data_IF_248397966486
#
_entry.id   IF_248397966486
#
_cell.length_a   1.000
_cell.length_b   1.000
_cell.length_c   1.000
_cell.angle_alpha   90.00
_cell.angle_beta   90.00
_cell.angle_gamma   90.00
#
_symmetry.space_group_name_H-M   'P 1'
#
loop_
_entity.id
_entity.type
_entity.pdbx_description
1 polymer ?
#
# COMPACT_ATOMS: atom_id res chain seq x y z
N UNK A 1 -17.03 -26.54 1.45
CA UNK A 1 -16.65 -24.53 1.45
C UNK A 1 -15.14 -24.28 1.22
N UNK A 2 -14.64 -23.59 0.06
CA UNK A 2 -13.38 -23.46 0.17
C UNK A 2 -13.27 -22.27 0.97
N UNK A 3 -12.62 -22.87 1.98
CA UNK A 3 -11.79 -21.97 2.85
C UNK A 3 -11.15 -20.36 2.37
N UNK A 4 -11.13 -19.41 3.22
CA UNK A 4 -10.57 -17.94 2.60
C UNK A 4 -9.03 -18.44 1.96
N UNK A 5 -8.51 -17.20 1.21
CA UNK A 5 -7.60 -17.39 0.81
C UNK A 5 -6.67 -17.41 1.82
N UNK A 6 -5.19 -18.37 2.04
CA UNK A 6 -3.99 -18.18 3.51
C UNK A 6 -3.01 -17.05 2.73
N UNK A 7 -2.17 -16.68 3.55
CA UNK A 7 -1.00 -15.74 3.46
C UNK A 7 -0.01 -16.41 2.51
N UNK A 8 0.10 -17.85 2.37
CA UNK A 8 1.31 -17.96 0.94
C UNK A 8 0.45 -17.59 -0.41
N UNK A 9 -0.72 -17.93 -0.57
CA UNK A 9 -1.87 -17.99 -1.78
C UNK A 9 -1.77 -16.20 -2.09
N UNK A 10 -1.93 -15.04 -1.17
CA UNK A 10 -1.85 -13.62 -1.44
C UNK A 10 0.10 -13.39 -1.55
N UNK A 11 0.89 -14.31 -0.98
CA UNK A 11 2.00 -13.78 -1.12
C UNK A 11 2.47 -14.33 -2.59
N UNK A 12 2.02 -15.92 -2.95
CA UNK A 12 2.22 -15.98 -3.90
C UNK A 12 1.68 -15.50 -5.63
N UNK A 13 0.11 -14.94 -5.21
CA UNK A 13 -0.10 -13.99 -6.41
C UNK A 13 0.58 -12.84 -6.40
N UNK A 14 0.64 -12.14 -5.15
CA UNK A 14 1.63 -10.48 -5.55
C UNK A 14 2.86 -10.31 -5.54
N UNK A 15 3.30 -11.38 -5.19
CA UNK A 15 5.02 -11.73 -5.60
C UNK A 15 5.38 -12.94 -6.47
N UNK A 16 4.80 -13.72 -6.89
CA UNK A 16 5.07 -14.68 -7.15
C UNK A 16 5.93 -16.46 -6.55
N UNK A 17 6.54 -17.04 -7.28
CA UNK A 17 7.58 -17.93 -6.59
C UNK A 17 8.89 -17.32 -6.80
N UNK A 18 9.39 -17.65 -5.25
CA UNK A 18 10.81 -16.75 -5.48
C UNK A 18 11.74 -17.35 -5.85
N UNK A 19 12.82 -16.76 -5.99
CA UNK A 19 13.25 -15.19 -6.20
C UNK A 19 12.38 -13.70 -7.03
N UNK A 20 12.10 -12.88 -5.97
CA UNK A 20 11.72 -12.03 -7.40
C UNK A 20 12.70 -10.87 -7.53
N UNK A 21 12.94 -11.02 -8.93
CA UNK A 21 14.50 -10.64 -9.31
C UNK A 21 14.05 -8.94 -9.92
N UNK A 22 12.76 -8.50 -9.60
CA UNK A 22 12.35 -7.62 -11.03
C UNK A 22 10.88 -7.23 -10.56
N UNK A 23 10.54 -5.83 -10.65
CA UNK A 23 9.18 -5.57 -10.03
C UNK A 23 8.24 -6.37 -10.89
N UNK A 24 7.10 -6.40 -10.67
CA UNK A 24 5.80 -7.14 -11.30
C UNK A 24 5.38 -5.58 -11.84
N UNK A 25 5.23 -5.55 -13.30
CA UNK A 25 4.49 -4.36 -14.27
C UNK A 25 3.02 -4.09 -13.39
N UNK A 26 2.69 -5.18 -13.49
CA UNK A 26 1.03 -5.24 -12.94
C UNK A 26 0.60 -4.66 -11.16
N UNK A 27 1.79 -4.25 -10.65
CA UNK A 27 1.15 -3.62 -9.44
C UNK A 27 0.42 -2.36 -9.13
N UNK A 28 1.72 -1.24 -10.05
CA UNK A 28 1.11 0.16 -10.51
C UNK A 28 0.54 0.52 -11.29
N UNK A 29 0.61 -0.39 -12.90
CA UNK A 29 -0.52 -0.42 -13.61
C UNK A 29 -1.57 -0.66 -13.36
N UNK A 30 -2.69 0.17 -14.09
CA UNK A 30 -4.42 -0.06 -14.43
C UNK A 30 -4.48 -1.10 -15.06
N UNK A 31 -4.55 -2.36 -14.87
CA UNK A 31 -5.12 -3.53 -15.84
C UNK A 31 -6.88 -4.07 -15.09
N UNK A 32 -7.98 -3.52 -15.86
CA UNK A 32 -9.37 -3.82 -15.82
C UNK A 32 -9.42 -5.63 -15.09
N UNK A 33 -8.42 -6.10 -15.89
CA UNK A 33 -8.59 -7.76 -16.11
C UNK A 33 -8.11 -7.69 -14.41
N UNK A 34 -6.58 -7.50 -13.90
CA UNK A 34 -5.65 -7.67 -12.69
C UNK A 34 -7.04 -7.73 -11.94
N UNK A 35 -7.49 -6.07 -11.48
CA UNK A 35 -8.03 -5.96 -10.86
C UNK A 35 -9.31 -6.84 -10.97
N UNK A 36 -10.50 -7.38 -11.75
CA UNK A 36 -11.05 -8.63 -11.42
C UNK A 36 -10.86 -9.45 -11.17
N UNK A 37 -9.65 -9.79 -11.39
CA UNK A 37 -9.09 -11.40 -10.57
C UNK A 37 -8.73 -11.19 -9.17
N UNK A 38 -7.96 -10.15 -8.81
CA UNK A 38 -8.00 -9.43 -7.30
C UNK A 38 -9.45 -10.02 -6.49
N UNK A 39 -10.21 -8.92 -7.32
CA UNK A 39 -11.50 -8.87 -6.62
C UNK A 39 -12.53 -10.01 -6.41
N UNK A 40 -11.80 -11.13 -7.74
CA UNK A 40 -12.71 -12.43 -7.26
C UNK A 40 -12.00 -13.41 -6.69
N UNK A 41 -10.93 -13.38 -6.37
CA UNK A 41 -10.46 -14.10 -5.38
C UNK A 41 -9.93 -13.32 -3.70
N UNK A 42 -10.39 -12.29 -3.41
CA UNK A 42 -9.50 -11.81 -2.26
C UNK A 42 -10.40 -10.83 -1.56
N UNK A 43 -11.99 -10.22 -2.77
CA UNK A 43 -12.68 -9.60 -1.60
C UNK A 43 -13.61 -10.28 0.03
N UNK A 44 -13.53 -11.38 -0.75
CA UNK A 44 -13.97 -12.64 0.85
C UNK A 44 -12.87 -12.18 2.41
N UNK A 45 -11.86 -11.89 1.84
CA UNK A 45 -10.21 -11.99 2.33
C UNK A 45 -10.44 -10.50 3.04
N UNK A 46 -10.21 -9.98 2.56
CA UNK A 46 -10.19 -8.49 3.07
C UNK A 46 -11.55 -7.88 3.28
N UNK A 47 -12.72 -8.77 3.27
CA UNK A 47 -13.66 -8.12 4.20
C UNK A 47 -13.63 -9.11 5.39
N UNK A 48 -13.00 -10.11 6.12
CA UNK A 48 -13.02 -10.60 6.98
C UNK A 48 -11.66 -10.30 7.52
N UNK A 49 -10.50 -9.44 7.08
CA UNK A 49 -9.52 -8.66 7.48
C UNK A 49 -9.93 -7.60 8.34
N UNK A 50 -10.81 -6.78 7.84
CA UNK A 50 -11.37 -5.45 7.96
C UNK A 50 -12.42 -5.52 9.24
N UNK A 51 -13.37 -7.11 9.05
CA UNK A 51 -14.34 -7.05 10.24
C UNK A 51 -13.41 -7.67 11.34
N UNK A 52 -11.65 -8.40 11.59
CA UNK A 52 -11.08 -8.61 12.51
C UNK A 52 -11.51 -10.07 12.82
N UNK A 53 -11.89 -11.14 11.60
CA UNK A 53 -12.77 -12.23 11.99
C UNK A 53 -11.59 -13.31 11.18
N UNK A 54 -11.03 -12.72 10.23
CA UNK A 54 -9.67 -13.36 10.20
C UNK A 54 -8.77 -13.63 10.94
N UNK A 55 -7.95 -15.18 10.81
CA UNK A 55 -6.36 -14.96 11.86
C UNK A 55 -5.38 -14.04 11.88
N UNK A 56 -4.94 -13.48 12.83
CA UNK A 56 -4.45 -11.75 13.25
C UNK A 56 -3.45 -12.10 11.71
N UNK A 57 -2.83 -12.92 11.36
CA UNK A 57 -1.58 -13.30 10.45
C UNK A 57 -0.62 -11.97 10.46
N UNK A 58 -0.21 -12.14 11.87
CA UNK A 58 0.97 -11.37 12.42
C UNK A 58 1.84 -12.56 13.86
N UNK A 59 2.03 -13.68 12.95
CA UNK A 59 3.00 -14.47 13.73
C UNK A 59 4.41 -14.45 12.75
N UNK A 60 4.54 -13.91 11.83
CA UNK A 60 5.43 -14.11 10.98
C UNK A 60 6.13 -13.02 10.20
N UNK A 61 6.82 -12.38 9.86
CA UNK A 61 7.07 -11.05 8.91
C UNK A 61 5.96 -11.18 7.67
N UNK A 62 6.49 -12.72 7.15
CA UNK A 62 5.88 -12.88 5.85
C UNK A 62 3.74 -12.94 5.81
N UNK A 63 3.61 -13.32 7.16
CA UNK A 63 1.98 -13.01 7.00
C UNK A 63 1.83 -11.69 7.53
N UNK A 64 2.69 -10.53 8.09
CA UNK A 64 2.40 -9.65 8.13
C UNK A 64 2.52 -8.62 7.00
N UNK A 65 3.45 -9.04 6.47
CA UNK A 65 3.48 -8.24 4.78
C UNK A 65 2.31 -8.66 3.93
N UNK A 66 1.64 -9.93 4.03
CA UNK A 66 0.64 -10.59 3.24
C UNK A 66 -0.47 -9.56 3.91
N UNK A 67 -1.36 -9.63 4.85
CA UNK A 67 -1.68 -8.82 5.55
C UNK A 67 -2.21 -7.47 5.08
N UNK A 68 -0.70 -6.75 5.06
CA UNK A 68 -0.45 -5.29 4.65
C UNK A 68 -0.99 -5.26 2.81
N UNK A 69 -0.49 -6.20 2.10
CA UNK A 69 -0.91 -6.38 0.89
C UNK A 69 -2.25 -6.66 0.48
N UNK A 70 -3.18 -7.04 1.68
CA UNK A 70 -4.47 -7.30 1.46
C UNK A 70 -4.85 -6.33 1.60
N UNK A 71 -4.40 -5.10 3.02
CA UNK A 71 -4.99 -4.08 3.78
C UNK A 71 -4.76 -3.11 2.97
N UNK A 72 -3.87 -2.67 1.94
CA UNK A 72 -3.40 -1.21 1.50
C UNK A 72 -3.05 -1.66 0.01
N UNK A 73 -3.04 -2.90 -1.09
CA UNK A 73 -2.77 -3.00 -2.37
C UNK A 73 -4.00 -3.12 -2.84
N UNK A 74 -4.68 -3.99 -2.35
CA UNK A 74 -5.98 -4.94 -2.84
C UNK A 74 -7.12 -3.88 -2.91
N UNK A 75 -7.34 -2.95 -2.10
CA UNK A 75 -8.25 -2.36 -2.46
C UNK A 75 -8.47 -1.51 -3.23
N UNK A 76 -6.61 -1.08 -3.68
CA UNK A 76 -6.45 0.08 -4.61
C UNK A 76 -7.36 -0.53 -6.55
N UNK A 77 -7.36 -1.89 -6.30
CA UNK A 77 -7.39 -2.55 -7.22
C UNK A 77 -8.89 -2.67 -7.37
N UNK A 78 -9.38 -3.34 -6.34
CA UNK A 78 -10.92 -3.27 -5.96
C UNK A 78 -11.54 -2.43 -5.91
N UNK A 79 -10.94 -1.16 -5.54
CA UNK A 79 -12.45 -0.03 -5.64
C UNK A 79 -12.15 0.73 -6.11
N UNK A 80 -12.06 1.24 -7.33
CA UNK A 80 -10.73 2.09 -8.31
C UNK A 80 -12.19 3.15 -7.91
N UNK A 81 -11.51 4.87 -7.75
CA UNK A 81 -12.21 5.74 -8.03
C UNK A 81 -13.42 5.50 -6.25
N UNK A 82 -13.67 4.86 -5.74
CA UNK A 82 -14.42 4.92 -4.68
C UNK A 82 -13.66 4.80 -2.84
N UNK A 83 -14.95 5.16 -1.95
CA UNK A 83 -14.30 5.60 -0.86
C UNK A 83 -13.71 4.62 -0.48
N UNK A 84 -14.12 3.51 -0.92
CA UNK A 84 -13.75 1.72 -0.48
C UNK A 84 -12.28 1.05 -0.34
N UNK A 85 -11.93 2.29 -1.30
CA UNK A 85 -10.02 1.34 -1.87
C UNK A 85 -9.01 2.14 -0.80
N UNK A 86 -9.75 3.23 0.42
CA UNK A 86 -9.11 3.70 1.45
C UNK A 86 -9.17 3.73 2.73
N UNK A 87 -10.58 2.60 2.54
CA UNK A 87 -11.25 2.53 3.75
C UNK A 87 -10.34 1.04 5.16
N UNK A 88 -9.28 0.90 4.15
CA UNK A 88 -8.60 -0.30 5.14
C UNK A 88 -6.98 0.24 5.58
N UNK A 89 -6.80 1.83 4.95
CA UNK A 89 -5.54 2.54 5.13
C UNK A 89 -4.97 2.50 6.56
N UNK A 90 -5.86 2.80 7.31
CA UNK A 90 -5.71 2.86 8.66
C UNK A 90 -5.03 1.44 9.26
N UNK A 91 -5.86 0.52 9.01
CA UNK A 91 -5.29 -0.86 9.68
C UNK A 91 -4.17 -1.07 8.58
N UNK A 92 -3.76 -1.14 7.48
CA UNK A 92 -2.58 -1.39 6.71
C UNK A 92 -1.84 -0.01 7.94
N UNK A 93 -1.78 0.57 7.74
CA UNK A 93 -0.51 1.54 8.59
C UNK A 93 -0.49 1.47 9.76
N UNK A 94 -1.10 0.74 10.79
CA UNK A 94 -1.11 0.35 12.06
C UNK A 94 -0.44 -1.21 12.30
N UNK A 95 -0.89 -1.85 10.74
CA UNK A 95 -0.04 -3.12 10.96
C UNK A 95 1.41 -2.42 10.56
N UNK A 96 1.83 -2.09 9.91
CA UNK A 96 3.06 -1.72 9.24
C UNK A 96 4.08 -1.12 10.27
N UNK A 97 3.23 -0.13 11.12
CA UNK A 97 4.16 0.10 12.45
C UNK A 97 4.74 -1.10 13.33
N UNK A 98 4.44 -1.90 13.90
CA UNK A 98 4.02 -3.03 14.18
C UNK A 98 5.40 -3.43 13.75
N UNK A 99 5.26 -4.06 12.46
CA UNK A 99 6.05 -4.85 11.72
C UNK A 99 7.34 -3.72 11.71
N UNK A 100 7.81 -2.65 11.73
CA UNK A 100 8.63 -1.99 11.74
C UNK A 100 8.97 -1.65 13.18
N UNK A 101 8.16 -1.68 13.94
CA UNK A 101 8.73 -1.54 15.32
C UNK A 101 9.16 -2.83 16.01
N UNK A 102 8.65 -3.81 15.30
CA UNK A 102 9.66 -5.18 15.59
C UNK A 102 11.22 -5.50 15.09
N UNK A 103 11.09 -5.18 14.50
CA UNK A 103 11.94 -5.23 13.26
C UNK A 103 11.89 -5.79 12.13
N UNK A 104 10.54 -6.74 12.00
CA UNK A 104 10.23 -7.27 11.13
C UNK A 104 10.62 -7.11 9.07
N UNK A 105 10.36 -5.86 9.34
CA UNK A 105 10.75 -5.09 8.11
C UNK A 105 12.11 -5.91 7.53
N UNK A 106 13.00 -5.80 8.52
CA UNK A 106 14.29 -5.99 7.86
C UNK A 106 14.60 -7.71 7.59
N UNK A 107 13.95 -8.43 8.46
CA UNK A 107 13.55 -9.85 7.91
C UNK A 107 12.90 -10.78 6.55
N UNK A 108 12.57 -9.66 5.71
CA UNK A 108 11.62 -9.86 4.67
C UNK A 108 12.75 -10.22 3.27
N UNK A 109 12.07 -11.38 2.79
CA UNK A 109 13.14 -11.89 2.07
C UNK A 109 13.87 -11.17 0.67
N UNK A 110 12.98 -10.05 0.06
CA UNK A 110 13.22 -8.92 -0.81
C UNK A 110 12.87 -7.75 -0.32
N UNK A 111 13.87 -6.96 -0.97
CA UNK A 111 13.42 -5.40 -1.06
C UNK A 111 12.38 -4.91 -1.49
N UNK A 112 11.31 -5.63 -2.46
CA UNK A 112 10.20 -5.48 -3.03
C UNK A 112 9.15 -5.60 -1.70
N UNK A 113 9.14 -6.94 -0.92
CA UNK A 113 8.62 -7.20 0.68
C UNK A 113 8.73 -5.90 1.38
N UNK A 114 9.89 -5.41 1.43
CA UNK A 114 9.85 -4.17 2.55
C UNK A 114 9.30 -3.08 1.58
N UNK A 115 9.78 -2.54 0.47
CA UNK A 115 8.85 -1.78 0.11
C UNK A 115 7.57 -1.64 -0.24
N UNK A 116 7.00 -2.59 -0.34
CA UNK A 116 5.33 -2.77 0.02
C UNK A 116 5.07 -2.56 1.57
N UNK A 117 5.94 -3.14 2.63
CA UNK A 117 5.79 -3.16 4.35
C UNK A 117 5.83 -1.59 4.33
N UNK A 118 6.49 -0.20 3.59
CA UNK A 118 6.48 1.08 3.81
C UNK A 118 5.50 1.83 2.99
N UNK A 119 4.64 1.24 1.95
CA UNK A 119 3.94 2.02 1.49
C UNK A 119 2.47 2.43 2.30
N UNK A 120 2.02 1.80 3.27
CA UNK A 120 1.18 2.55 4.53
C UNK A 120 1.24 3.85 4.97
N UNK A 121 2.79 3.58 5.14
CA UNK A 121 3.56 5.69 5.47
C UNK A 121 3.44 6.62 4.38
N UNK A 122 3.30 5.99 3.14
CA UNK A 122 3.49 6.59 2.06
C UNK A 122 1.90 7.48 1.57
N UNK A 123 1.30 6.23 1.69
CA UNK A 123 -0.49 6.77 1.87
C UNK A 123 -1.09 7.10 2.75
N UNK A 124 -0.60 7.56 3.86
CA UNK A 124 -1.37 8.37 4.85
C UNK A 124 -1.32 9.93 4.52
N UNK A 125 -2.67 10.39 4.83
CA UNK A 125 -2.76 11.90 5.02
C UNK A 125 -1.92 12.37 6.09
N UNK A 126 -1.41 11.67 6.94
CA UNK A 126 -0.22 12.51 8.03
C UNK A 126 1.15 12.64 7.27
N UNK A 127 1.26 14.01 7.88
CA UNK A 127 2.68 14.53 7.91
C UNK A 127 3.71 13.62 8.47
N UNK A 128 3.65 13.22 9.84
CA UNK A 128 4.80 12.44 10.73
C UNK A 128 4.42 11.03 10.01
N UNK A 129 3.40 10.28 9.18
CA UNK A 129 3.76 8.79 8.75
C UNK A 129 4.26 9.28 6.94
N UNK A 130 4.00 10.21 6.74
CA UNK A 130 5.15 10.39 5.41
C UNK A 130 6.77 11.11 6.04
N UNK A 131 6.94 11.38 6.92
CA UNK A 131 8.42 11.36 7.55
C UNK A 131 8.60 10.41 7.55
N UNK A 132 8.18 9.49 8.61
CA UNK A 132 8.63 8.15 8.49
C UNK A 132 8.64 7.29 7.33
N UNK A 133 7.42 7.38 6.45
CA UNK A 133 8.24 6.70 5.08
C UNK A 133 9.05 7.43 4.27
N UNK A 134 9.50 8.74 4.37
CA UNK A 134 10.78 8.75 4.07
C UNK A 134 12.35 8.18 4.70
N UNK A 135 11.98 8.33 6.10
CA UNK A 135 13.13 7.65 7.00
C UNK A 135 13.39 6.39 5.92
N UNK A 136 12.40 5.49 6.21
CA UNK A 136 12.33 4.19 6.17
C UNK A 136 12.45 3.29 4.38
N UNK A 137 12.59 4.54 3.33
CA UNK A 137 12.63 4.45 1.93
C UNK A 137 14.07 4.78 1.54
N UNK A 138 14.79 5.87 2.57
CA UNK A 138 15.91 6.34 2.63
C UNK A 138 16.81 5.31 3.26
N UNK A 139 16.45 4.46 4.20
CA UNK A 139 17.59 3.29 4.15
C UNK A 139 16.88 2.24 3.58
N UNK A 140 16.33 1.93 2.85
CA UNK A 140 15.91 0.68 2.11
C UNK A 140 17.12 1.65 0.80
N UNK A 141 16.95 2.49 0.29
CA UNK A 141 17.77 3.10 -0.99
C UNK A 141 19.24 3.03 -0.33
N UNK A 142 19.38 3.26 0.84
CA UNK A 142 20.95 3.34 1.01
C UNK A 142 21.79 1.86 1.50
N UNK A 143 20.84 0.86 1.54
CA UNK A 143 20.93 -0.91 1.52
C UNK A 143 20.89 -1.55 0.13
N UNK A 144 19.90 -0.94 -0.40
CA UNK A 144 19.52 -1.58 -1.52
C UNK A 144 19.15 -1.30 -2.75
N UNK A 145 19.58 0.07 -3.34
CA UNK A 145 19.61 0.35 -4.09
C UNK A 145 18.82 1.22 -4.75
N UNK A 146 17.75 1.34 -3.87
CA UNK A 146 15.87 1.47 -4.38
C UNK A 146 15.39 3.13 -4.58
N UNK A 147 16.46 3.78 -5.20
CA UNK A 147 16.46 5.04 -5.43
C UNK A 147 14.71 5.63 -6.05
N UNK A 148 13.85 5.11 -7.15
CA UNK A 148 13.13 4.99 -7.50
C UNK A 148 11.74 5.07 -6.33
N UNK A 149 11.41 3.89 -5.49
CA UNK A 149 11.23 4.14 -4.50
C UNK A 149 11.32 5.27 -3.35
N UNK A 150 12.15 6.00 -3.09
CA UNK A 150 12.48 6.86 -2.34
C UNK A 150 11.68 8.18 -3.08
N UNK A 151 12.51 8.50 -4.29
CA UNK A 151 11.80 9.50 -5.03
C UNK A 151 10.61 9.37 -5.24
N UNK A 152 9.32 8.58 -4.94
CA UNK A 152 7.26 8.53 -4.86
C UNK A 152 7.87 8.61 -3.58
N UNK A 153 8.42 8.29 -2.13
CA UNK A 153 7.91 9.05 -1.05
C UNK A 153 8.09 10.58 -0.70
N UNK A 154 9.19 10.82 -1.36
CA UNK A 154 9.26 12.47 -1.15
C UNK A 154 8.68 13.17 -2.02
N UNK A 155 7.54 12.73 -3.09
CA UNK A 155 6.38 13.35 -3.96
C UNK A 155 4.96 13.44 -3.24
N UNK A 156 4.89 11.78 -2.42
CA UNK A 156 3.79 11.48 -1.51
C UNK A 156 3.98 13.15 -0.38
N UNK A 157 5.29 12.80 0.09
CA UNK A 157 5.18 13.86 1.26
C UNK A 157 5.16 15.27 1.20
N UNK A 158 5.48 15.73 -0.31
CA UNK A 158 5.55 17.07 -0.54
C UNK A 158 4.42 17.92 -1.15
N UNK A 159 3.18 16.49 -1.11
CA UNK A 159 1.91 16.89 -1.81
C UNK A 159 1.01 16.62 0.00
N UNK A 160 1.19 16.12 0.88
CA UNK A 160 1.38 15.82 1.89
C UNK A 160 1.57 17.59 2.73
N UNK A 161 2.59 17.53 2.81
CA UNK A 161 2.95 18.89 3.51
C UNK A 161 2.46 20.00 2.94
N UNK A 162 2.33 20.40 1.93
CA UNK A 162 1.38 21.07 0.97
C UNK A 162 -0.21 21.38 1.38
N UNK A 163 -0.78 20.08 1.25
CA UNK A 163 -2.40 20.26 1.56
C UNK A 163 -2.93 19.66 2.72
N UNK A 164 -1.96 19.07 3.25
CA UNK A 164 -2.54 18.20 4.47
C UNK A 164 -3.25 16.60 3.86
N UNK A 165 -3.12 16.54 3.05
CA UNK A 165 -3.96 15.18 2.04
C UNK A 165 -3.80 15.06 0.67
N UNK A 166 -4.38 14.07 0.22
CA UNK A 166 -3.97 13.82 -1.02
C UNK A 166 -5.36 14.54 -1.97
N UNK A 167 -5.13 15.58 -2.86
CA UNK A 167 -5.84 16.19 -3.58
C UNK A 167 -6.44 15.83 -4.38
N UNK A 168 -5.75 13.92 -5.14
CA UNK A 168 -6.38 13.63 -5.96
C UNK A 168 -7.47 12.32 -5.31
N UNK A 169 -7.91 12.37 -4.28
CA UNK A 169 -8.29 11.34 -3.46
C UNK A 169 -9.97 12.32 -3.24
N UNK A 170 -10.02 13.46 -3.12
CA UNK A 170 -11.13 14.08 -2.87
C UNK A 170 -12.25 14.09 -3.62
N UNK A 171 -11.98 13.62 -4.98
CA UNK A 171 -13.86 13.06 -5.69
C UNK A 171 -14.07 11.62 -5.31
N UNK A 172 -13.44 10.75 -4.82
CA UNK A 172 -13.19 9.35 -4.55
C UNK A 172 -14.01 9.54 -2.81
N UNK A 173 -13.23 10.51 -2.31
CA UNK A 173 -14.14 10.98 -0.87
C UNK A 173 -15.05 11.55 -0.28
N UNK A 174 -15.80 12.11 -1.29
CA UNK A 174 -16.89 13.40 -1.18
C UNK A 174 -16.34 14.72 -0.68
N UNK A 175 -15.00 14.84 -1.24
CA UNK A 175 -14.17 16.09 -0.26
C UNK A 175 -14.59 17.01 -1.50
N UNK A 176 -15.10 18.57 -1.26
CA UNK A 176 -14.48 19.36 -1.78
C UNK A 176 -13.01 19.95 -2.23
N UNK A 177 -12.45 20.17 -3.71
CA UNK A 177 -11.32 20.95 -3.80
C UNK A 177 -11.27 21.94 -3.54
N UNK A 178 -10.42 22.61 -3.15
CA UNK A 178 -9.97 24.30 -3.12
C UNK A 178 -9.41 24.49 -4.32
N UNK A 179 -9.48 26.20 -4.71
CA UNK A 179 -8.66 26.26 -5.71
C UNK A 179 -7.65 25.90 -5.81
N UNK A 180 -6.74 26.08 -5.24
CA UNK A 180 -5.38 25.50 -5.21
C UNK A 180 -4.94 24.28 -5.46
N UNK A 181 -5.93 23.22 -4.88
CA UNK A 181 -6.04 21.96 -5.00
C UNK A 181 -6.48 21.49 -6.77
N UNK A 182 -6.93 22.48 -7.25
CA UNK A 182 -7.79 22.35 -8.61
C UNK A 182 -6.84 22.81 -9.26
N UNK A 183 -6.02 23.64 -8.92
CA UNK A 183 -4.85 24.11 -10.05
C UNK A 183 -3.74 22.82 -10.21
N UNK A 184 -3.07 22.84 -8.57
CA UNK A 184 -2.57 21.37 -8.29
C UNK A 184 -3.28 19.86 -9.69
N UNK A 185 -4.17 19.47 -9.39
CA UNK A 185 -5.03 18.35 -10.11
C UNK A 185 -4.47 18.61 -11.93
N UNK A 186 -4.40 19.62 -12.81
CA UNK A 186 -4.41 20.04 -13.58
C UNK A 186 -2.98 19.69 -14.29
N UNK A 187 -1.92 19.73 -13.54
CA UNK A 187 -0.51 19.55 -13.89
C UNK A 187 -0.49 17.92 -14.45
N UNK A 188 0.29 17.55 -14.86
CA UNK A 188 1.30 16.35 -15.24
C UNK A 188 1.29 15.53 -13.95
N UNK A 189 1.16 14.65 -13.71
CA UNK A 189 1.71 13.57 -12.44
C UNK A 189 0.79 14.04 -11.47
N UNK A 190 -0.18 14.95 -11.39
CA UNK A 190 -0.53 15.34 -9.86
C UNK A 190 -1.53 14.24 -9.15
N UNK A 191 -1.59 13.27 -9.84
CA UNK A 191 -2.38 11.60 -9.52
C UNK A 191 -1.03 11.10 -9.64
N UNK A 192 -0.89 9.77 -8.81
CA UNK A 192 -0.15 8.77 -9.04
C UNK A 192 -0.97 7.40 -8.18
#
# INVERSE_FOLDING_TARGET
MIGLPTADDVLAFWFGTAPIAAPCATWFDRSDAFDADIRARFLPLWEALCAGSADTWMDTPLEAIARIVVLDQFPRNMFRGTPRAFASDATALHTARIVVAAGWDAELPTRFHRMFCYLPFEHSEALAAQDESIRLFTRLRDQEGDADSLMWAHRHRDIIARFGRFPHRNAALGRASTPEEIGFLSLPGASF
#
